data_IF_130724731557
#
_entry.id   IF_130724731557
#
_cell.length_a   1.000
_cell.length_b   1.000
_cell.length_c   1.000
_cell.angle_alpha   90.00
_cell.angle_beta   90.00
_cell.angle_gamma   90.00
#
_symmetry.space_group_name_H-M   'P 1'
#
loop_
_entity.id
_entity.type
_entity.pdbx_description
1 polymer ?
#
# COMPACT_ATOMS: atom_id res chain seq x y z
N UNK A 1 22.84 14.07 2.56
CA UNK A 1 24.84 13.89 2.21
C UNK A 1 25.17 13.47 3.49
N UNK A 2 25.78 12.07 3.35
CA UNK A 2 26.23 11.33 4.00
C UNK A 2 27.23 11.75 4.32
N UNK A 3 28.18 12.24 5.36
CA UNK A 3 28.79 12.92 5.60
C UNK A 3 29.66 11.93 6.23
N UNK A 4 30.52 11.52 6.33
CA UNK A 4 31.96 10.99 7.14
C UNK A 4 32.48 11.53 8.13
N UNK A 5 32.35 11.42 9.19
CA UNK A 5 32.73 12.29 10.40
C UNK A 5 34.10 11.04 10.97
N UNK A 6 35.15 11.38 11.38
CA UNK A 6 36.26 10.73 11.93
C UNK A 6 36.46 11.29 13.61
N UNK A 7 36.20 10.30 14.17
CA UNK A 7 36.55 10.94 15.60
C UNK A 7 37.62 11.12 16.27
N UNK A 8 37.84 11.59 17.53
CA UNK A 8 39.63 12.10 17.78
C UNK A 8 40.14 10.66 17.71
N UNK A 9 39.54 9.17 18.23
CA UNK A 9 40.18 7.93 18.33
C UNK A 9 40.04 7.69 16.86
N UNK A 10 40.09 8.05 15.83
CA UNK A 10 40.12 7.57 14.56
C UNK A 10 39.06 6.88 14.06
N UNK A 11 38.14 6.47 14.87
CA UNK A 11 36.96 5.90 14.31
C UNK A 11 35.92 6.80 13.16
N UNK A 12 35.64 5.84 12.09
CA UNK A 12 34.85 6.77 11.01
C UNK A 12 33.15 6.48 11.51
N UNK A 13 32.60 7.45 11.69
CA UNK A 13 31.14 7.60 11.34
C UNK A 13 30.38 8.16 10.32
N UNK A 14 29.11 7.48 9.86
CA UNK A 14 28.39 8.24 8.95
C UNK A 14 27.20 8.98 9.53
N UNK A 15 26.88 9.98 8.84
CA UNK A 15 25.90 10.64 9.59
C UNK A 15 24.85 10.78 8.28
N UNK A 16 23.74 10.23 9.00
CA UNK A 16 22.26 9.74 7.54
C UNK A 16 21.05 10.14 8.44
N UNK A 17 20.96 10.81 8.02
CA UNK A 17 19.33 11.82 8.16
C UNK A 17 18.31 11.12 7.98
N UNK A 18 17.73 10.38 9.05
CA UNK A 18 16.49 9.78 8.48
C UNK A 18 14.83 10.51 8.80
N UNK A 19 15.36 11.73 9.33
CA UNK A 19 13.82 12.34 9.55
C UNK A 19 12.67 11.84 10.29
N UNK A 20 11.62 11.64 9.96
CA UNK A 20 10.28 11.04 10.23
C UNK A 20 10.19 9.84 9.74
N UNK A 21 10.80 9.80 8.57
CA UNK A 21 11.02 8.12 8.53
C UNK A 21 11.28 6.90 9.72
N UNK A 22 12.05 7.47 10.76
CA UNK A 22 12.69 6.34 11.90
C UNK A 22 11.26 6.10 12.64
N UNK A 23 9.96 7.35 12.89
CA UNK A 23 8.50 7.00 13.35
C UNK A 23 7.70 6.09 12.48
N UNK A 24 7.81 6.00 11.25
CA UNK A 24 7.08 5.08 10.10
C UNK A 24 7.95 3.96 10.44
N UNK A 25 9.42 3.99 9.80
CA UNK A 25 9.66 2.48 10.16
C UNK A 25 9.32 1.54 11.54
N UNK A 26 9.45 2.36 12.76
CA UNK A 26 8.99 2.17 14.25
C UNK A 26 7.66 1.30 13.99
N UNK A 27 6.85 2.48 13.53
CA UNK A 27 5.45 2.03 13.47
C UNK A 27 5.10 0.36 12.41
N UNK A 28 6.10 0.50 11.27
CA UNK A 28 5.73 -0.67 10.83
C UNK A 28 5.77 -1.73 11.36
N UNK A 29 7.41 -1.73 12.18
CA UNK A 29 8.12 -2.97 12.97
C UNK A 29 7.11 -3.25 13.74
N UNK A 30 6.85 -2.46 14.96
CA UNK A 30 5.48 -2.49 16.01
C UNK A 30 4.42 -3.23 15.33
N UNK A 31 3.52 -2.66 14.63
CA UNK A 31 2.31 -2.93 13.98
C UNK A 31 2.68 -4.57 13.30
N UNK A 32 4.09 -5.11 13.24
CA UNK A 32 4.25 -6.29 12.59
C UNK A 32 3.63 -6.36 11.08
N UNK A 33 3.57 -5.12 10.16
CA UNK A 33 2.77 -5.38 9.09
C UNK A 33 3.81 -6.30 8.48
N UNK A 34 4.95 -6.17 7.97
CA UNK A 34 5.94 -6.99 7.74
C UNK A 34 5.50 -8.08 7.40
N UNK A 35 5.65 -9.12 8.89
CA UNK A 35 5.20 -10.10 9.02
C UNK A 35 3.89 -10.50 8.59
N UNK A 36 2.82 -9.92 8.86
CA UNK A 36 1.29 -9.89 8.75
C UNK A 36 1.10 -10.18 6.67
N UNK A 37 2.40 -9.01 6.01
CA UNK A 37 1.63 -9.56 4.76
C UNK A 37 2.48 -11.40 4.10
N UNK A 38 4.15 -11.14 5.00
CA UNK A 38 4.42 -12.54 4.62
C UNK A 38 3.88 -13.81 4.43
N UNK A 39 2.39 -13.46 6.26
CA UNK A 39 1.98 -14.55 6.11
C UNK A 39 0.71 -14.67 5.46
N UNK A 40 0.38 -13.19 4.40
CA UNK A 40 -0.57 -13.76 3.96
C UNK A 40 -0.45 -13.89 2.05
N UNK A 41 1.33 -13.50 1.95
CA UNK A 41 1.46 -13.86 0.81
C UNK A 41 2.89 -14.50 0.92
N UNK A 42 2.55 -15.98 0.02
CA UNK A 42 3.30 -16.82 0.80
C UNK A 42 5.05 -16.49 -0.50
N UNK A 43 6.05 -16.77 -0.24
CA UNK A 43 7.20 -16.40 -0.27
C UNK A 43 7.08 -16.87 -1.76
N UNK A 44 8.10 -16.70 -2.93
CA UNK A 44 8.47 -16.96 -3.87
C UNK A 44 9.18 -18.29 -4.01
N UNK A 45 8.67 -19.76 -4.15
CA UNK A 45 9.57 -21.00 -3.98
C UNK A 45 10.98 -20.47 -3.81
N UNK A 46 11.79 -21.44 -3.14
CA UNK A 46 12.97 -21.78 -2.91
C UNK A 46 14.04 -21.07 -3.52
N UNK A 47 14.09 -19.90 -4.23
CA UNK A 47 15.41 -19.41 -5.34
C UNK A 47 15.72 -18.35 -4.16
N UNK A 48 17.19 -18.90 -4.16
CA UNK A 48 18.31 -18.42 -2.99
C UNK A 48 19.20 -16.58 -3.96
N UNK A 49 18.55 -16.23 -4.83
CA UNK A 49 18.65 -14.90 -5.64
C UNK A 49 17.47 -13.46 -5.27
N UNK A 50 15.79 -14.34 -3.82
CA UNK A 50 15.61 -13.19 -3.12
C UNK A 50 16.12 -13.27 -1.78
N UNK A 51 16.70 -11.72 -1.77
CA UNK A 51 17.10 -10.88 -0.31
C UNK A 51 16.28 -10.84 0.38
N UNK A 52 14.89 -9.79 -0.05
CA UNK A 52 13.88 -9.57 0.85
C UNK A 52 12.07 -10.61 0.19
N UNK A 53 11.68 -10.38 1.71
CA UNK A 53 10.50 -10.77 1.77
C UNK A 53 9.46 -9.58 0.94
N UNK A 54 8.51 -10.20 0.93
CA UNK A 54 7.20 -9.36 0.41
C UNK A 54 7.05 -8.53 0.95
N UNK A 55 6.79 -8.29 2.16
CA UNK A 55 6.53 -7.73 3.59
C UNK A 55 7.63 -6.83 4.09
N UNK A 56 8.81 -7.11 3.18
CA UNK A 56 10.02 -5.95 3.28
C UNK A 56 10.17 -4.83 2.43
N UNK A 57 9.73 -5.64 0.80
CA UNK A 57 9.81 -5.01 -0.19
C UNK A 57 8.31 -3.91 -0.06
N UNK A 58 7.19 -4.19 0.55
CA UNK A 58 6.27 -3.78 0.53
C UNK A 58 6.94 -2.39 1.75
N UNK A 59 7.59 -3.03 2.81
CA UNK A 59 7.91 -1.76 3.69
C UNK A 59 8.98 -0.62 3.05
N UNK A 60 9.45 -0.85 1.92
CA UNK A 60 10.97 -0.23 1.47
C UNK A 60 9.58 0.96 0.21
N UNK A 61 8.62 0.23 0.16
CA UNK A 61 8.37 0.93 -0.62
C UNK A 61 7.28 2.38 0.07
N UNK A 62 6.65 1.94 1.36
CA UNK A 62 6.22 2.72 2.08
C UNK A 62 7.66 3.83 2.49
N UNK A 63 8.28 3.60 2.91
CA UNK A 63 9.93 3.95 3.24
C UNK A 63 9.77 5.49 1.89
N UNK A 64 9.94 5.10 0.75
CA UNK A 64 9.97 5.47 -0.72
C UNK A 64 9.24 6.74 -0.57
N UNK A 65 7.39 5.92 -0.66
CA UNK A 65 6.72 6.86 -0.99
C UNK A 65 6.10 8.18 0.41
N UNK A 66 6.56 8.07 1.70
CA UNK A 66 6.31 9.03 2.91
C UNK A 66 7.45 9.89 2.67
N UNK A 67 8.51 9.46 2.13
CA UNK A 67 9.48 10.14 2.21
C UNK A 67 9.66 11.71 1.41
N UNK A 68 10.43 12.91 1.88
CA UNK A 68 10.54 14.19 1.50
C UNK A 68 10.74 14.48 0.09
N UNK A 69 11.71 13.10 0.08
CA UNK A 69 12.09 13.09 -1.71
C UNK A 69 11.78 11.68 -2.05
N UNK A 70 10.73 11.48 -2.85
CA UNK A 70 10.56 10.05 -3.79
C UNK A 70 10.88 10.18 -4.94
N UNK A 71 11.70 8.68 -5.32
CA UNK A 71 12.00 8.45 -6.44
C UNK A 71 10.91 7.37 -6.74
N UNK A 72 10.60 7.50 -8.33
CA UNK A 72 10.02 6.34 -9.23
C UNK A 72 10.20 5.16 -8.80
N UNK A 73 9.40 3.85 -8.99
CA UNK A 73 9.85 2.67 -8.27
C UNK A 73 11.24 2.02 -9.11
N UNK A 74 10.91 2.31 -10.31
CA UNK A 74 12.32 1.99 -11.44
C UNK A 74 13.84 2.55 -10.69
N UNK A 75 13.98 3.38 -9.67
CA UNK A 75 15.03 4.44 -9.09
C UNK A 75 14.83 4.27 -8.06
N UNK A 76 14.16 3.45 -7.11
CA UNK A 76 13.98 3.19 -5.55
C UNK A 76 15.21 3.24 -5.05
N UNK A 77 16.09 2.42 -5.48
CA UNK A 77 17.58 2.12 -5.23
C UNK A 77 18.44 2.89 -5.02
N UNK A 78 18.14 4.08 -5.73
CA UNK A 78 18.95 5.75 -5.70
C UNK A 78 18.62 6.45 -4.57
N UNK A 79 17.40 5.99 -3.85
CA UNK A 79 16.53 6.84 -2.66
C UNK A 79 17.48 6.40 -1.91
N UNK A 80 17.56 4.69 -1.48
CA UNK A 80 18.27 4.55 -0.24
C UNK A 80 19.98 4.19 -0.05
N UNK A 81 20.70 4.38 -1.70
CA UNK A 81 21.44 4.31 -0.99
C UNK A 81 22.39 5.86 -0.04
N UNK A 82 21.10 6.80 -0.01
CA UNK A 82 21.50 7.69 1.68
C UNK A 82 20.65 7.66 2.58
N UNK A 83 19.97 5.81 2.77
CA UNK A 83 19.35 5.72 3.80
C UNK A 83 19.59 4.56 4.70
N UNK A 84 19.89 4.39 5.98
CA UNK A 84 20.00 3.91 6.68
C UNK A 84 18.99 2.53 7.10
N UNK A 85 19.22 1.95 5.72
CA UNK A 85 17.27 0.97 6.01
C UNK A 85 17.60 0.12 7.31
N UNK A 86 18.35 -0.58 7.69
CA UNK A 86 18.70 -1.02 8.75
C UNK A 86 18.05 -0.60 10.16
N UNK A 87 18.78 0.50 10.62
CA UNK A 87 18.03 1.60 11.45
C UNK A 87 16.49 1.76 11.18
N UNK A 88 16.05 2.27 9.74
CA UNK A 88 15.00 2.47 10.09
C UNK A 88 13.68 1.27 9.90
N UNK A 89 14.21 0.47 9.27
CA UNK A 89 13.42 -0.84 9.05
C UNK A 89 14.10 -2.33 10.13
N UNK A 90 14.94 -2.38 10.38
CA UNK A 90 15.56 -3.52 11.36
C UNK A 90 15.93 -4.75 10.48
N UNK A 91 16.77 -4.54 9.47
CA UNK A 91 17.02 -5.98 8.70
C UNK A 91 18.01 -5.38 7.34
N UNK A 92 19.15 -6.22 7.30
CA UNK A 92 19.90 -5.98 6.14
C UNK A 92 19.76 -5.65 4.81
N UNK A 93 19.98 -4.51 4.81
CA UNK A 93 19.84 -4.55 3.04
C UNK A 93 21.20 -3.64 2.54
N UNK A 94 21.12 -3.98 1.15
CA UNK A 94 21.64 -3.43 0.24
C UNK A 94 21.68 -2.59 -1.15
N UNK A 95 21.58 -1.71 -1.42
CA UNK A 95 21.01 -1.20 -3.09
C UNK A 95 21.06 -2.04 -3.58
N UNK A 96 22.09 -2.94 -3.82
CA UNK A 96 22.04 -3.98 -5.33
C UNK A 96 21.17 -4.60 -5.44
N UNK A 97 20.77 -5.02 -4.27
CA UNK A 97 19.19 -6.22 -4.19
C UNK A 97 17.90 -5.34 -4.42
N UNK A 98 17.64 -4.31 -4.61
CA UNK A 98 16.38 -3.85 -4.39
C UNK A 98 16.46 -3.16 -6.07
N UNK A 99 16.02 -3.32 -6.95
CA UNK A 99 15.39 -3.30 -8.43
C UNK A 99 14.26 -3.40 -8.66
N UNK A 100 14.06 -3.35 -9.90
CA UNK A 100 12.63 -3.09 -10.29
C UNK A 100 11.81 -4.73 -10.72
N UNK A 101 12.73 -5.45 -10.74
CA UNK A 101 12.48 -7.08 -10.87
C UNK A 101 11.48 -7.36 -9.52
N UNK A 102 12.23 -6.93 -8.81
CA UNK A 102 12.01 -7.18 -7.27
C UNK A 102 10.37 -6.90 -6.75
N UNK A 103 10.90 -4.86 -7.01
CA UNK A 103 9.29 -4.72 -7.05
C UNK A 103 8.53 -5.47 -7.58
N UNK A 104 8.76 -5.53 -9.15
CA UNK A 104 7.58 -5.88 -9.76
C UNK A 104 6.68 -7.33 -9.45
N UNK A 105 7.76 -7.92 -9.14
CA UNK A 105 7.23 -9.86 -8.39
C UNK A 105 6.59 -9.67 -7.27
N UNK A 106 7.61 -8.94 -6.38
CA UNK A 106 6.04 -8.45 -5.36
C UNK A 106 4.78 -7.62 -5.68
N UNK A 107 4.95 -6.48 -6.55
CA UNK A 107 3.28 -5.97 -7.12
C UNK A 107 2.67 -7.25 -7.47
N UNK A 108 2.75 -7.77 -8.58
CA UNK A 108 2.46 -9.02 -8.94
C UNK A 108 1.42 -10.57 -7.59
N UNK A 109 2.53 -10.60 -6.73
CA UNK A 109 2.47 -11.66 -6.14
C UNK A 109 1.22 -10.71 -5.03
N UNK A 110 0.76 -9.50 -4.96
CA UNK A 110 0.07 -8.72 -4.15
C UNK A 110 -1.14 -8.66 -5.35
N UNK A 111 -1.08 -8.61 -6.61
CA UNK A 111 -2.36 -8.74 -7.12
C UNK A 111 -2.82 -10.22 -7.48
N UNK A 112 -1.78 -10.88 -7.56
CA UNK A 112 -2.72 -12.33 -7.25
C UNK A 112 -3.44 -12.83 -5.75
N UNK A 113 -2.94 -12.09 -4.75
CA UNK A 113 -3.56 -12.28 -3.70
C UNK A 113 -4.87 -11.48 -3.59
N UNK A 114 -4.53 -10.66 -4.26
CA UNK A 114 -5.81 -9.49 -4.28
C UNK A 114 -6.13 -8.24 -3.42
N UNK A 115 -5.98 -7.10 -3.72
CA UNK A 115 -5.34 -5.78 -3.22
C UNK A 115 -6.21 -5.76 -2.15
N UNK A 116 -7.77 -5.79 -2.02
CA UNK A 116 -8.74 -5.17 -1.14
C UNK A 116 -8.79 -6.51 0.06
N UNK A 117 -8.41 -7.59 -0.11
CA UNK A 117 -8.47 -8.12 1.17
C UNK A 117 -7.08 -8.09 1.85
N UNK A 118 -6.04 -7.56 1.01
CA UNK A 118 -4.86 -7.37 1.50
C UNK A 118 -4.73 -6.20 2.54
N UNK A 119 -5.49 -5.37 2.17
CA UNK A 119 -5.61 -3.86 2.42
C UNK A 119 -6.49 -3.79 3.67
N UNK A 120 -7.32 -4.28 3.74
CA UNK A 120 -8.41 -4.79 4.57
C UNK A 120 -7.26 -5.40 5.98
N UNK A 121 -7.06 -6.37 5.81
CA UNK A 121 -6.86 -7.56 6.39
C UNK A 121 -5.33 -6.58 7.17
N UNK A 122 -4.50 -5.93 6.86
CA UNK A 122 -3.28 -4.87 7.19
C UNK A 122 -3.86 -4.05 8.32
N UNK A 123 -4.65 -3.11 7.42
CA UNK A 123 -6.18 -2.05 8.16
C UNK A 123 -6.67 -2.51 9.63
N UNK A 124 -7.25 -3.77 9.58
CA UNK A 124 -7.99 -4.29 11.06
C UNK A 124 -6.62 -5.13 11.84
N UNK A 125 -5.31 -5.16 11.43
CA UNK A 125 -4.37 -5.66 12.15
C UNK A 125 -3.52 -4.26 12.65
N UNK A 126 -3.76 -3.39 12.52
CA UNK A 126 -3.32 -2.04 12.90
C UNK A 126 -4.51 -1.07 13.75
N UNK A 127 -5.72 -1.56 13.58
CA UNK A 127 -6.51 -1.01 14.36
C UNK A 127 -6.51 -1.82 15.52
N UNK A 128 -6.18 -3.66 15.87
CA UNK A 128 -6.11 -4.44 16.99
C UNK A 128 -4.81 -3.97 17.78
N UNK A 129 -3.94 -3.45 17.28
CA UNK A 129 -2.41 -2.73 17.64
C UNK A 129 -2.70 -1.71 19.00
N UNK A 130 -3.37 -0.82 17.93
CA UNK A 130 -4.10 0.45 18.77
C UNK A 130 -5.73 0.21 19.78
N UNK A 131 -5.81 -1.43 19.85
CA UNK A 131 -6.85 -1.55 21.00
C UNK A 131 -8.06 -0.65 20.37
N UNK A 132 -8.39 -0.34 19.33
CA UNK A 132 -9.54 0.33 18.72
C UNK A 132 -10.26 -1.21 17.84
N UNK A 133 -12.21 -0.69 18.04
CA UNK A 133 -12.86 -1.38 17.38
C UNK A 133 -13.73 -0.56 16.07
N UNK A 134 -14.39 -0.90 15.49
CA UNK A 134 -15.31 0.14 14.20
C UNK A 134 -16.61 0.32 15.13
N UNK A 135 -16.65 1.54 15.18
CA UNK A 135 -18.15 2.05 16.11
C UNK A 135 -18.67 2.76 14.41
N UNK A 136 -18.20 3.44 13.72
CA UNK A 136 -19.14 3.75 12.57
C UNK A 136 -18.08 4.24 11.30
N UNK A 137 -18.75 4.23 10.04
CA UNK A 137 -17.62 4.21 8.99
C UNK A 137 -18.00 5.37 7.99
N UNK A 138 -17.14 6.51 7.52
CA UNK A 138 -17.22 6.59 6.08
C UNK A 138 -16.76 6.08 5.01
N UNK A 139 -17.70 6.03 3.92
CA UNK A 139 -17.77 5.79 2.73
C UNK A 139 -17.67 6.93 1.41
N UNK A 140 -16.79 6.92 1.00
CA UNK A 140 -16.21 7.87 -0.22
C UNK A 140 -15.99 7.43 -1.64
N UNK A 141 -15.48 7.61 -2.67
CA UNK A 141 -14.93 7.66 -4.00
C UNK A 141 -14.50 8.71 -4.47
N UNK A 142 -13.15 8.69 -4.88
CA UNK A 142 -12.43 9.09 -5.44
C UNK A 142 -12.23 9.06 -6.97
N UNK A 143 -11.00 9.82 -8.02
CA UNK A 143 -10.57 9.54 -9.25
C UNK A 143 -9.66 9.68 -9.37
N UNK A 144 -8.78 9.02 -9.37
CA UNK A 144 -7.07 9.12 -10.23
C UNK A 144 -7.08 9.07 -11.85
N UNK A 145 -6.72 10.26 -12.44
CA UNK A 145 -6.46 10.55 -13.50
C UNK A 145 -5.23 9.97 -14.18
N UNK A 146 -5.14 9.86 -15.26
CA UNK A 146 -3.99 9.30 -16.00
C UNK A 146 -3.48 9.99 -17.06
N UNK A 147 -2.20 10.55 -16.97
CA UNK A 147 -1.72 11.28 -18.37
C UNK A 147 -0.96 10.64 -18.57
N UNK A 148 -1.00 10.45 -19.57
CA UNK A 148 -0.29 9.63 -20.99
C UNK A 148 -0.81 8.68 -21.76
N UNK A 149 -0.34 7.43 -22.74
CA UNK A 149 -0.49 6.73 -23.78
C UNK A 149 -1.94 6.01 -23.26
N UNK A 150 -2.98 5.97 -23.93
CA UNK A 150 -4.21 5.34 -23.64
C UNK A 150 -3.42 3.54 -24.53
N UNK A 151 -3.44 2.80 -22.89
CA UNK A 151 -3.34 1.19 -23.01
C UNK A 151 -4.67 1.44 -22.95
N UNK A 152 -5.68 1.01 -23.77
CA UNK A 152 -6.91 0.46 -23.53
C UNK A 152 -6.80 -1.05 -22.95
N UNK A 153 -7.13 -1.66 -22.03
CA UNK A 153 -7.89 -3.25 -21.65
C UNK A 153 -9.26 -2.95 -22.25
N UNK A 154 -10.12 -3.82 -22.67
CA UNK A 154 -11.54 -3.79 -22.79
C UNK A 154 -11.55 -5.30 -22.39
N UNK A 155 -11.71 -4.99 -21.39
CA UNK A 155 -12.64 -6.78 -20.82
C UNK A 155 -14.41 -7.15 -19.98
N UNK A 156 -14.93 -8.15 -20.14
CA UNK A 156 -16.36 -7.79 -20.56
C UNK A 156 -16.31 -7.54 -18.82
N UNK A 157 -17.63 -6.31 -18.41
CA UNK A 157 -18.35 -5.99 -17.57
C UNK A 157 -18.78 -7.24 -16.43
N UNK A 158 -18.18 -8.12 -16.34
CA UNK A 158 -18.97 -9.30 -15.48
C UNK A 158 -18.45 -8.54 -14.00
N UNK A 159 -19.49 -8.78 -13.06
CA UNK A 159 -19.01 -8.69 -11.64
C UNK A 159 -18.13 -9.97 -10.87
N UNK A 160 -16.76 -9.34 -10.93
CA UNK A 160 -15.81 -10.09 -10.13
C UNK A 160 -15.87 -10.20 -9.11
N UNK A 161 -15.88 -11.36 -8.26
CA UNK A 161 -15.98 -10.90 -6.63
C UNK A 161 -14.80 -10.24 -5.76
N UNK A 162 -15.30 -10.21 -5.08
CA UNK A 162 -13.83 -8.69 -4.45
C UNK A 162 -12.29 -9.55 -4.34
N UNK A 163 -12.83 -10.84 -3.58
CA UNK A 163 -11.74 -11.93 -3.62
C UNK A 163 -10.89 -12.47 -4.42
N UNK A 164 -11.32 -12.35 -5.84
CA UNK A 164 -10.71 -12.58 -6.95
C UNK A 164 -9.90 -11.36 -7.80
N UNK A 165 -8.73 -11.43 -7.71
CA UNK A 165 -7.95 -10.22 -9.12
C UNK A 165 -8.73 -10.20 -9.99
N UNK A 166 -9.05 -9.19 -10.00
CA UNK A 166 -9.26 -8.79 -11.64
C UNK A 166 -8.58 -7.77 -12.22
N UNK A 167 -8.66 -7.68 -13.82
CA UNK A 167 -8.27 -6.21 -13.95
C UNK A 167 -9.19 -4.96 -14.42
N UNK A 168 -8.39 -3.79 -13.72
CA UNK A 168 -9.28 -2.26 -13.80
C UNK A 168 -9.28 -2.22 -15.42
N UNK A 169 -10.28 -1.39 -15.74
CA UNK A 169 -10.13 -0.63 -16.80
C UNK A 169 -9.56 0.75 -16.74
N UNK A 170 -8.87 1.65 -17.23
CA UNK A 170 -8.74 2.51 -17.50
C UNK A 170 -9.26 3.64 -18.31
N UNK A 171 -10.59 4.01 -18.10
CA UNK A 171 -11.03 4.69 -19.15
C UNK A 171 -11.81 6.00 -18.65
N UNK A 172 -12.48 7.01 -19.51
CA UNK A 172 -12.90 8.45 -19.31
C UNK A 172 -14.25 7.97 -18.53
N UNK A 173 -14.79 8.58 -17.73
CA UNK A 173 -15.75 8.28 -17.00
C UNK A 173 -16.04 9.70 -16.36
N UNK A 174 -17.09 9.87 -15.48
CA UNK A 174 -17.51 11.31 -14.33
C UNK A 174 -16.51 11.92 -14.12
N UNK A 175 -15.76 13.12 -14.65
CA UNK A 175 -14.87 13.84 -14.02
C UNK A 175 -15.10 14.49 -13.17
N UNK A 176 -14.91 14.63 -11.60
CA UNK A 176 -15.19 15.56 -10.69
C UNK A 176 -14.41 16.30 -10.53
N UNK A 177 -13.26 16.25 -11.20
CA UNK A 177 -11.76 17.11 -11.37
C UNK A 177 -12.43 18.36 -12.56
N UNK A 178 -13.22 18.41 -13.37
CA UNK A 178 -13.42 19.31 -14.65
C UNK A 178 -12.44 18.73 -16.33
N UNK A 179 -11.90 17.46 -15.61
CA UNK A 179 -11.19 17.05 -16.38
C UNK A 179 -11.76 15.82 -17.53
N UNK A 180 -13.05 15.53 -18.46
CA UNK A 180 -13.78 14.90 -18.94
C UNK A 180 -12.69 14.32 -20.06
N UNK A 181 -11.73 15.06 -20.49
CA UNK A 181 -10.49 14.57 -21.60
C UNK A 181 -9.64 13.54 -21.12
N UNK A 182 -9.55 13.10 -20.06
CA UNK A 182 -8.53 12.40 -19.25
C UNK A 182 -9.30 10.46 -18.91
N UNK A 183 -7.71 9.91 -18.83
CA UNK A 183 -8.75 8.47 -18.57
C UNK A 183 -8.25 8.30 -17.11
N UNK A 184 -9.17 7.87 -16.25
CA UNK A 184 -9.42 7.30 -14.63
C UNK A 184 -9.24 6.20 -14.65
N UNK A 185 -9.08 5.68 -13.10
CA UNK A 185 -9.44 4.75 -12.45
C UNK A 185 -10.58 5.68 -11.28
N UNK A 186 -11.27 4.61 -10.67
CA UNK A 186 -12.40 4.99 -9.35
C UNK A 186 -11.45 4.05 -8.47
N UNK A 187 -11.30 4.71 -6.81
CA UNK A 187 -10.95 4.05 -6.07
C UNK A 187 -12.26 4.71 -5.15
N UNK A 188 -13.03 3.36 -4.30
CA UNK A 188 -13.52 3.33 -3.23
C UNK A 188 -13.13 3.19 -1.71
N UNK A 189 -13.32 4.41 -1.14
CA UNK A 189 -12.67 3.98 1.00
C UNK A 189 -13.72 3.70 1.67
N UNK A 190 -13.40 3.12 2.25
CA UNK A 190 -14.09 3.17 3.85
C UNK A 190 -13.25 3.55 4.96
N UNK A 191 -13.46 4.38 5.49
CA UNK A 191 -12.69 5.17 6.46
C UNK A 191 -13.65 4.86 8.16
N UNK A 192 -12.78 4.30 9.06
CA UNK A 192 -13.06 4.67 10.51
C UNK A 192 -13.35 5.84 10.86
N UNK A 193 -14.37 6.33 11.76
CA UNK A 193 -14.78 7.73 11.57
C UNK A 193 -13.91 7.95 12.85
N UNK A 194 -13.78 7.98 13.84
CA UNK A 194 -13.22 8.56 15.21
C UNK A 194 -11.39 8.44 14.95
N UNK A 195 -10.79 7.36 14.06
CA UNK A 195 -9.43 7.13 13.95
C UNK A 195 -9.38 7.77 12.95
N UNK A 196 -9.86 7.55 11.78
CA UNK A 196 -9.78 8.23 9.99
C UNK A 196 -8.30 7.02 9.45
N UNK A 197 -8.60 5.84 10.22
CA UNK A 197 -7.83 4.76 9.66
C UNK A 197 -8.80 4.43 8.56
N UNK A 198 -8.13 4.42 6.93
CA UNK A 198 -9.07 3.20 5.88
C UNK A 198 -9.24 2.41 6.51
N UNK A 199 -10.04 1.59 6.32
CA UNK A 199 -10.37 -0.23 6.43
C UNK A 199 -10.61 -0.85 5.19
N UNK A 200 -11.02 -0.08 3.99
CA UNK A 200 -11.12 -0.57 2.94
C UNK A 200 -11.07 0.11 1.73
N UNK A 201 -10.23 -0.44 0.77
CA UNK A 201 -10.07 -0.21 -0.43
C UNK A 201 -9.96 -0.91 -1.78
N UNK A 202 -10.99 -0.35 -2.77
CA UNK A 202 -11.12 -0.73 -3.75
C UNK A 202 -11.34 0.30 -5.10
N UNK A 203 -10.20 -0.48 -5.56
CA UNK A 203 -9.98 0.17 -7.23
C UNK A 203 -10.93 -0.60 -8.12
N UNK A 204 -11.52 0.48 -8.76
CA UNK A 204 -12.89 -0.23 -9.70
C UNK A 204 -12.63 0.75 -11.58
N UNK A 205 -12.70 0.11 -12.12
CA UNK A 205 -13.32 0.50 -13.91
C UNK A 205 -13.32 2.22 -13.51
N UNK A 206 -12.70 3.11 -14.78
CA UNK A 206 -13.01 4.90 -14.78
C UNK A 206 -14.57 4.87 -14.91
N UNK A 207 -15.09 4.27 -15.15
CA UNK A 207 -16.69 4.62 -16.16
C UNK A 207 -17.38 3.85 -14.22
N UNK A 208 -17.66 3.15 -13.55
CA UNK A 208 -17.77 2.67 -12.24
C UNK A 208 -18.68 3.55 -11.86
N UNK A 209 -19.77 2.85 -11.39
CA UNK A 209 -20.98 3.59 -10.52
C UNK A 209 -21.17 3.82 -8.89
N UNK A 210 -20.90 5.29 -8.31
CA UNK A 210 -20.60 4.92 -7.41
C UNK A 210 -21.82 4.08 -6.08
N UNK A 211 -23.00 4.24 -6.49
CA UNK A 211 -24.55 3.66 -5.49
C UNK A 211 -24.25 1.87 -5.82
N UNK A 212 -23.87 1.26 -6.67
CA UNK A 212 -23.21 0.27 -7.01
C UNK A 212 -21.90 -0.32 -5.69
N UNK A 213 -21.18 0.34 -6.31
CA UNK A 213 -19.76 0.61 -5.56
C UNK A 213 -20.16 0.35 -4.02
N UNK A 214 -21.01 1.16 -3.89
CA UNK A 214 -21.15 1.63 -1.91
C UNK A 214 -21.35 0.12 -1.73
N UNK A 215 -23.11 -0.45 -2.43
CA UNK A 215 -23.90 -1.79 -2.28
C UNK A 215 -22.54 -2.67 -1.84
N UNK A 216 -21.67 -3.13 -2.69
CA UNK A 216 -20.83 -4.21 -2.71
C UNK A 216 -20.03 -3.85 -1.24
N UNK A 217 -19.33 -2.49 -1.12
CA UNK A 217 -18.11 -2.36 -0.06
C UNK A 217 -19.48 -3.02 1.15
N UNK A 218 -20.39 -2.28 1.74
CA UNK A 218 -21.22 -2.60 2.99
C UNK A 218 -20.84 -4.39 2.92
N UNK A 219 -21.62 -4.75 1.90
CA UNK A 219 -21.48 -6.16 1.64
C UNK A 219 -20.58 -6.67 2.33
N UNK A 220 -19.42 -6.41 1.78
CA UNK A 220 -17.98 -7.18 2.31
C UNK A 220 -17.64 -6.53 3.73
N UNK A 221 -17.88 -5.32 4.31
CA UNK A 221 -17.92 -4.87 5.63
C UNK A 221 -18.47 -5.21 6.15
N UNK A 222 -19.20 -6.20 5.98
CA UNK A 222 -20.32 -7.18 6.48
C UNK A 222 -19.65 -8.16 7.11
N UNK A 223 -18.94 -9.05 5.89
CA UNK A 223 -18.02 -10.42 6.53
C UNK A 223 -17.11 -9.54 7.85
N UNK A 224 -16.39 -9.13 7.73
CA UNK A 224 -15.54 -8.55 8.59
C UNK A 224 -16.00 -8.00 10.14
N UNK A 225 -17.28 -8.85 10.77
CA UNK A 225 -18.03 -8.15 11.93
C UNK A 225 -17.52 -8.75 12.98
N UNK A 226 -16.35 -9.70 13.26
CA UNK A 226 -15.83 -9.86 14.27
C UNK A 226 -14.84 -8.36 14.94
N UNK A 227 -14.57 -7.57 13.91
CA UNK A 227 -13.53 -6.27 13.85
C UNK A 227 -14.64 -5.19 14.74
N UNK A 228 -15.95 -5.66 14.48
CA UNK A 228 -16.17 -4.45 14.53
C UNK A 228 -17.42 -4.33 16.11
N UNK A 229 -18.03 -2.95 16.62
CA UNK A 229 -18.83 -3.15 18.06
C UNK A 229 -20.00 -3.75 17.64
N UNK A 230 -20.87 -4.43 18.56
CA UNK A 230 -22.46 -4.49 18.12
C UNK A 230 -23.14 -3.30 17.88
N UNK A 231 -23.77 -3.18 16.71
CA UNK A 231 -24.68 -1.92 16.58
C UNK A 231 -23.68 -0.53 15.86
N UNK A 232 -22.63 -0.87 14.59
CA UNK A 232 -21.76 -0.45 14.05
C UNK A 232 -23.07 0.57 13.10
N UNK A 233 -23.06 1.98 12.28
CA UNK A 233 -23.08 2.38 12.06
C UNK A 233 -22.67 3.17 10.43
N UNK A 234 -23.34 3.08 9.08
CA UNK A 234 -22.10 3.75 7.81
C UNK A 234 -22.75 4.85 8.00
N UNK A 235 -21.81 6.13 8.11
CA UNK A 235 -21.97 7.84 7.88
C UNK A 235 -21.67 7.78 6.50
#
# INVERSE_FOLDING_TARGET
MNEMITSRTGEKFYNCCIHHLGMVGAFIRETGIMEKIDEMIPKLSNNTSFHFSHGQVVALMIINGLGYTSKPLYMCHEYFRKKDVETILGFEFKPEWFNDDVIGRTLDAMFEYGLTPLFSELAFKVLNFLGRKVSSVNIDSTSFHYHGHEQMYYENNEQVPYNVPHKINITRGYSRDAHPELVQIMEQMMVENETGIPLFLEPENGNSNDSKAFQRMIKIFDSFKEYTDDGYVYL
#
